data_IF_426956254118
#
_entry.id   IF_426956254118
#
_cell.length_a   1.000
_cell.length_b   1.000
_cell.length_c   1.000
_cell.angle_alpha   90.00
_cell.angle_beta   90.00
_cell.angle_gamma   90.00
#
_symmetry.space_group_name_H-M   'P 1'
#
loop_
_entity.id
_entity.type
_entity.pdbx_description
1 polymer ?
#
# COMPACT_ATOMS: atom_id res chain seq x y z
N UNK A 1 -5.81 -38.47 -12.40
CA UNK A 1 -4.54 -38.99 -11.66
C UNK A 1 -3.83 -37.52 -11.33
N UNK A 2 -3.89 -36.94 -9.72
CA UNK A 2 -3.89 -35.88 -9.50
C UNK A 2 -1.60 -36.10 -9.06
N UNK A 3 -1.05 -35.06 -9.77
CA UNK A 3 0.52 -35.45 -10.03
C UNK A 3 1.19 -35.11 -8.25
N UNK A 4 1.75 -35.80 -7.89
CA UNK A 4 2.24 -35.94 -6.39
C UNK A 4 3.55 -35.69 -6.28
N UNK A 5 4.42 -35.32 -7.30
CA UNK A 5 5.94 -35.19 -7.30
C UNK A 5 6.36 -33.75 -6.49
N UNK A 6 6.88 -33.88 -5.64
CA UNK A 6 7.24 -32.88 -4.53
C UNK A 6 7.75 -31.71 -5.46
N UNK A 7 7.04 -30.52 -5.05
CA UNK A 7 7.91 -29.02 -5.50
C UNK A 7 8.20 -28.00 -4.43
N UNK A 8 9.39 -27.52 -5.32
CA UNK A 8 10.49 -26.66 -3.77
C UNK A 8 9.38 -25.41 -4.13
N UNK A 9 8.77 -25.07 -3.19
CA UNK A 9 7.72 -23.64 -2.74
C UNK A 9 8.56 -22.60 -1.41
N UNK A 10 9.58 -23.71 -1.26
CA UNK A 10 10.23 -22.67 0.34
C UNK A 10 10.89 -21.53 -0.79
N UNK A 11 9.89 -20.35 -0.39
CA UNK A 11 10.93 -18.86 -0.53
C UNK A 11 11.73 -18.60 -0.04
N UNK A 12 12.11 -19.03 1.12
CA UNK A 12 13.28 -18.64 2.04
C UNK A 12 14.18 -19.51 1.23
N UNK A 13 14.84 -20.05 0.24
CA UNK A 13 15.74 -20.60 -0.20
C UNK A 13 15.94 -20.12 -1.66
N UNK A 14 14.99 -18.85 -2.00
CA UNK A 14 15.09 -18.67 -2.98
C UNK A 14 15.83 -16.94 -3.07
N UNK A 15 16.50 -17.00 -3.97
CA UNK A 15 17.05 -15.21 -4.35
C UNK A 15 15.86 -14.39 -5.03
N UNK A 16 15.25 -13.38 -4.54
CA UNK A 16 15.14 -12.66 -5.15
C UNK A 16 15.05 -11.53 -5.58
N UNK A 17 15.29 -11.27 -7.14
CA UNK A 17 15.86 -10.15 -7.53
C UNK A 17 14.80 -8.62 -7.08
N UNK A 18 16.02 -7.33 -6.82
CA UNK A 18 15.19 -6.19 -6.06
C UNK A 18 13.30 -5.95 -7.38
N UNK A 19 13.56 -6.43 -8.43
CA UNK A 19 12.22 -5.90 -9.36
C UNK A 19 10.75 -6.92 -8.57
N UNK A 20 11.25 -8.46 -8.19
CA UNK A 20 10.27 -8.98 -7.64
C UNK A 20 10.02 -8.44 -6.06
N UNK A 21 10.96 -8.14 -5.50
CA UNK A 21 10.84 -7.49 -3.98
C UNK A 21 9.71 -6.25 -4.58
N UNK A 22 10.06 -5.24 -5.30
CA UNK A 22 9.10 -3.83 -5.63
C UNK A 22 7.82 -4.24 -6.40
N UNK A 23 7.68 -5.15 -6.88
CA UNK A 23 6.31 -5.86 -7.41
C UNK A 23 5.47 -6.52 -6.71
N UNK A 24 6.17 -7.40 -5.41
CA UNK A 24 5.30 -7.87 -4.14
C UNK A 24 4.84 -6.52 -3.52
N UNK A 25 5.49 -5.64 -2.96
CA UNK A 25 5.66 -4.68 -2.29
C UNK A 25 4.51 -3.44 -2.53
N UNK A 26 4.39 -3.31 -4.29
CA UNK A 26 3.55 -2.73 -4.65
C UNK A 26 1.42 -3.00 -4.37
N UNK A 27 1.55 -4.65 -4.59
CA UNK A 27 0.63 -5.21 -4.09
C UNK A 27 0.24 -5.36 -2.89
N UNK A 28 1.14 -5.52 -1.95
CA UNK A 28 1.08 -4.83 -0.42
C UNK A 28 0.67 -3.45 -0.57
N UNK A 29 0.94 -2.77 -0.86
CA UNK A 29 0.70 -1.53 -0.76
C UNK A 29 -0.84 -0.99 -1.11
N UNK A 30 -1.25 -1.51 -2.53
CA UNK A 30 -2.53 -1.46 -3.02
C UNK A 30 -4.02 -2.15 -2.27
N UNK A 31 -3.00 -3.31 -1.56
CA UNK A 31 -4.34 -3.96 -0.51
C UNK A 31 -4.70 -2.99 0.79
N UNK A 32 -3.38 -2.15 1.47
CA UNK A 32 -2.74 -1.31 2.83
C UNK A 32 -4.17 -0.19 2.28
N UNK A 33 -3.66 0.10 1.23
CA UNK A 33 -4.61 1.46 0.06
C UNK A 33 -6.06 1.15 0.21
N UNK A 34 -6.60 -0.01 -0.79
CA UNK A 34 -7.76 0.04 -0.31
C UNK A 34 -9.03 0.23 0.93
N UNK A 35 -7.83 -0.76 2.34
CA UNK A 35 -8.57 -0.60 3.52
C UNK A 35 -8.45 0.74 3.62
N UNK A 36 -7.08 1.74 3.61
CA UNK A 36 -7.02 2.96 3.99
C UNK A 36 -7.70 3.98 3.54
N UNK A 37 -8.24 3.62 2.31
CA UNK A 37 -9.32 4.45 2.16
C UNK A 37 -10.80 4.66 2.44
N UNK A 38 -11.29 3.57 2.92
CA UNK A 38 -12.14 3.34 4.20
C UNK A 38 -12.44 4.11 5.40
N UNK A 39 -10.78 4.45 5.78
CA UNK A 39 -10.22 5.09 6.91
C UNK A 39 -10.37 6.65 6.59
N UNK A 40 -9.87 7.09 5.28
CA UNK A 40 -9.82 8.03 5.04
C UNK A 40 -10.87 8.78 4.93
N UNK A 41 -12.41 8.12 4.08
CA UNK A 41 -13.38 8.79 4.31
C UNK A 41 -14.40 8.47 5.23
N UNK A 42 -13.90 7.69 6.33
CA UNK A 42 -14.73 7.90 7.96
C UNK A 42 -14.10 9.25 8.23
N UNK A 43 -13.04 9.52 8.47
CA UNK A 43 -12.28 11.10 8.89
C UNK A 43 -12.88 12.03 7.97
N UNK A 44 -12.84 12.60 6.84
CA UNK A 44 -13.55 12.84 6.21
C UNK A 44 -15.02 13.25 6.45
N UNK A 45 -15.94 12.28 6.28
CA UNK A 45 -17.35 12.19 6.79
C UNK A 45 -17.57 12.91 8.20
N UNK A 46 -16.47 12.33 9.21
CA UNK A 46 -16.59 12.83 10.55
C UNK A 46 -16.30 14.62 10.55
N UNK A 47 -14.99 14.79 9.75
CA UNK A 47 -14.40 16.11 9.51
C UNK A 47 -15.64 17.17 9.16
N UNK A 48 -16.43 16.93 8.21
CA UNK A 48 -17.64 17.47 7.62
C UNK A 48 -18.86 17.71 8.38
N UNK A 49 -19.06 16.65 9.27
CA UNK A 49 -20.39 16.07 9.93
C UNK A 49 -20.93 17.39 10.33
N UNK A 50 -20.01 18.19 11.76
CA UNK A 50 -20.04 19.30 12.13
C UNK A 50 -19.20 19.70 12.64
N UNK A 51 -19.15 21.40 13.73
CA UNK A 51 -17.94 21.66 14.73
C UNK A 51 -17.23 20.67 15.68
N UNK A 52 -18.63 19.81 16.18
CA UNK A 52 -17.83 18.72 16.79
C UNK A 52 -17.19 17.93 16.51
N UNK A 53 -17.84 17.17 15.11
CA UNK A 53 -17.27 16.21 14.12
C UNK A 53 -15.69 16.34 14.55
N UNK A 54 -15.67 17.63 13.82
CA UNK A 54 -14.64 18.49 13.05
C UNK A 54 -13.23 18.34 14.54
N UNK A 55 -13.60 19.08 15.39
CA UNK A 55 -13.10 18.89 16.90
C UNK A 55 -12.55 17.60 17.10
N UNK A 56 -13.56 16.82 16.85
CA UNK A 56 -13.43 15.05 17.87
C UNK A 56 -12.20 14.50 16.39
N UNK A 57 -12.26 15.06 15.31
CA UNK A 57 -10.88 14.50 13.77
C UNK A 57 -9.73 15.00 14.83
N UNK A 58 -9.68 16.14 14.95
CA UNK A 58 -8.43 16.78 15.82
C UNK A 58 -8.06 15.98 17.05
N UNK A 59 -9.08 15.72 17.67
CA UNK A 59 -8.33 14.56 18.89
C UNK A 59 -7.75 13.85 18.42
N UNK A 60 -8.66 12.59 17.52
CA UNK A 60 -7.87 11.37 17.35
C UNK A 60 -6.74 11.68 16.65
N UNK A 61 -6.51 12.65 15.59
CA UNK A 61 -5.51 13.13 14.96
C UNK A 61 -4.03 13.04 15.95
N UNK A 62 -4.30 13.43 17.31
CA UNK A 62 -3.24 13.86 17.88
C UNK A 62 -2.91 12.93 18.76
N UNK A 63 -3.82 11.74 18.98
CA UNK A 63 -2.87 10.64 19.04
C UNK A 63 -1.95 9.67 18.37
N UNK A 64 -0.74 9.41 19.04
CA UNK A 64 0.60 8.70 18.59
C UNK A 64 0.02 8.00 17.29
N UNK A 65 -0.82 6.69 17.84
CA UNK A 65 -1.30 5.98 16.69
C UNK A 65 -1.89 6.29 15.90
N UNK A 66 -2.58 6.94 16.13
CA UNK A 66 -3.82 7.72 14.49
C UNK A 66 -2.26 8.42 13.91
N UNK A 67 -1.60 8.79 14.66
CA UNK A 67 -0.59 9.81 13.43
C UNK A 67 0.11 8.79 12.77
N UNK A 68 0.42 7.34 13.68
CA UNK A 68 1.17 6.61 12.62
C UNK A 68 0.45 5.74 11.37
N UNK A 69 -0.64 5.44 11.94
CA UNK A 69 -1.37 5.18 11.22
C UNK A 69 -1.69 5.94 9.80
N UNK A 70 -1.96 6.93 9.70
CA UNK A 70 -1.94 8.09 8.69
C UNK A 70 -1.00 8.21 7.79
N UNK A 71 0.38 8.28 8.72
CA UNK A 71 1.81 8.47 8.24
C UNK A 71 2.38 7.35 7.49
N UNK A 72 1.15 5.89 7.75
CA UNK A 72 1.77 4.53 6.92
C UNK A 72 0.56 4.45 5.74
N UNK A 73 -0.60 5.01 5.82
CA UNK A 73 -1.49 5.29 4.89
C UNK A 73 -0.86 6.28 3.67
N UNK A 74 0.28 7.42 3.93
CA UNK A 74 0.64 8.29 3.14
C UNK A 74 1.73 7.70 2.75
N UNK A 75 2.51 7.19 2.95
CA UNK A 75 4.05 5.91 2.77
C UNK A 75 2.94 5.33 1.87
N UNK A 76 2.10 4.57 1.89
CA UNK A 76 1.82 3.47 0.68
C UNK A 76 0.98 3.63 -0.52
N UNK A 77 0.41 5.13 -0.31
CA UNK A 77 0.11 6.04 -1.28
C UNK A 77 1.45 6.63 -2.26
N UNK A 78 2.40 7.18 -1.89
CA UNK A 78 3.80 7.44 -2.14
C UNK A 78 4.21 6.26 -3.25
N UNK A 79 4.80 5.35 -1.87
CA UNK A 79 4.89 3.98 -2.58
C UNK A 79 4.19 3.63 -3.68
N UNK A 80 3.15 3.30 -3.62
CA UNK A 80 2.14 2.29 -4.62
C UNK A 80 2.19 3.07 -6.27
N UNK A 81 2.22 4.79 -6.23
CA UNK A 81 2.14 5.74 -6.98
C UNK A 81 3.28 5.55 -7.82
N UNK A 82 5.08 5.78 -7.15
CA UNK A 82 6.06 5.64 -8.20
C UNK A 82 6.07 4.32 -8.46
N UNK A 83 5.52 3.31 -8.22
CA UNK A 83 5.82 1.72 -8.17
C UNK A 83 5.36 1.28 -9.60
N UNK A 84 3.64 2.19 -9.76
CA UNK A 84 3.03 2.14 -10.55
C UNK A 84 3.15 2.84 -11.49
N UNK A 85 3.43 3.63 -11.24
CA UNK A 85 4.31 4.66 -12.78
C UNK A 85 5.19 4.02 -13.51
N UNK A 86 6.76 3.44 -12.82
CA UNK A 86 7.27 2.66 -12.70
C UNK A 86 6.56 1.68 -14.29
N UNK A 87 5.65 1.16 -13.55
CA UNK A 87 5.11 -0.25 -14.40
C UNK A 87 4.53 0.16 -15.20
N UNK A 88 3.76 1.41 -15.90
CA UNK A 88 2.91 2.16 -16.84
C UNK A 88 4.04 2.83 -17.98
N UNK A 89 5.65 3.39 -17.41
CA UNK A 89 6.86 3.58 -18.02
C UNK A 89 7.14 2.24 -18.65
N UNK A 90 7.20 1.83 -18.10
CA UNK A 90 7.99 -0.12 -18.96
C UNK A 90 7.28 -0.62 -19.85
N UNK A 91 5.82 -0.22 -19.16
CA UNK A 91 4.63 -0.61 -20.50
C UNK A 91 4.20 -0.21 -21.67
N UNK A 92 5.02 1.07 -21.69
CA UNK A 92 5.32 1.93 -23.25
C UNK A 92 6.79 1.72 -23.21
N UNK A 93 7.59 1.17 -23.25
CA UNK A 93 9.08 1.00 -23.55
C UNK A 93 9.83 2.02 -22.75
N UNK A 94 10.01 2.31 -21.57
CA UNK A 94 10.57 3.41 -21.16
C UNK A 94 11.06 2.75 -20.47
N UNK A 95 12.64 2.68 -19.79
CA UNK A 95 13.46 2.37 -18.90
C UNK A 95 13.27 0.70 -19.18
N UNK A 96 13.02 -0.17 -20.41
CA UNK A 96 13.34 -1.27 -20.03
C UNK A 96 14.90 -1.79 -20.32
N UNK A 97 15.71 -1.23 -20.58
CA UNK A 97 17.23 -1.38 -20.49
C UNK A 97 17.60 -1.36 -18.94
N UNK A 98 18.41 -2.31 -18.90
CA UNK A 98 19.41 -2.40 -17.70
C UNK A 98 19.96 -1.65 -17.03
#
# INVERSE_FOLDING_TARGET
MKDSRPINLDITTIKFPLAAITSILHRISGIGLFIGVGILLYFLQLSLSSETGFTRVLQLLDRALIKVLIWMILVAVFYHLIAGLKHLLLDIGIGESK
#
